data_IF_765684175258
#
_entry.id   IF_765684175258
#
_cell.length_a   1.000
_cell.length_b   1.000
_cell.length_c   1.000
_cell.angle_alpha   90.00
_cell.angle_beta   90.00
_cell.angle_gamma   90.00
#
_symmetry.space_group_name_H-M   'P 1'
#
loop_
_entity.id
_entity.type
_entity.pdbx_description
1 polymer ?
#
# COMPACT_ATOMS: atom_id res chain seq x y z
N UNK A 1 -3.52 -12.52 -18.79
CA UNK A 1 -2.97 -13.37 -17.56
C UNK A 1 -0.98 -12.34 -17.12
N UNK A 2 -1.17 -11.39 -15.86
CA UNK A 2 -0.11 -10.45 -15.75
C UNK A 2 1.07 -10.89 -15.45
N UNK A 3 2.05 -10.87 -16.21
CA UNK A 3 3.91 -11.40 -16.13
C UNK A 3 3.92 -11.32 -14.72
N UNK A 4 4.34 -12.66 -14.22
CA UNK A 4 4.90 -12.49 -12.80
C UNK A 4 5.96 -11.71 -12.70
N UNK A 5 5.98 -11.30 -11.46
CA UNK A 5 7.01 -10.25 -10.68
C UNK A 5 8.64 -10.98 -11.08
N UNK A 6 9.72 -10.50 -11.86
CA UNK A 6 10.74 -10.88 -12.16
C UNK A 6 12.03 -10.52 -10.83
N UNK A 7 12.88 -11.01 -10.55
CA UNK A 7 13.88 -11.23 -9.39
C UNK A 7 14.20 -9.95 -9.17
N UNK A 8 14.19 -9.00 -10.35
CA UNK A 8 14.90 -7.49 -10.05
C UNK A 8 13.66 -6.70 -9.50
N UNK A 9 12.62 -6.83 -9.98
CA UNK A 9 11.27 -5.98 -9.76
C UNK A 9 10.89 -6.52 -7.99
N UNK A 10 11.45 -7.70 -7.36
CA UNK A 10 10.80 -8.00 -6.76
C UNK A 10 11.98 -7.33 -5.32
N UNK A 11 13.53 -7.61 -5.59
CA UNK A 11 14.39 -6.66 -4.98
C UNK A 11 14.19 -5.27 -4.85
N UNK A 12 13.70 -4.54 -5.98
CA UNK A 12 13.31 -3.28 -6.01
C UNK A 12 12.08 -2.56 -5.23
N UNK A 13 11.24 -3.88 -5.11
CA UNK A 13 10.53 -3.31 -4.10
C UNK A 13 10.30 -3.61 -2.65
N UNK A 14 11.20 -4.65 -2.23
CA UNK A 14 11.47 -5.15 -0.82
C UNK A 14 12.86 -4.42 -0.71
N UNK A 15 13.32 -3.72 -1.39
CA UNK A 15 14.33 -2.98 -0.78
C UNK A 15 14.41 -2.11 -0.37
N UNK A 16 13.15 -1.16 -0.25
CA UNK A 16 12.86 -0.24 0.52
C UNK A 16 11.65 -0.45 1.73
N UNK A 17 12.07 0.03 2.95
CA UNK A 17 12.04 -0.64 4.40
C UNK A 17 10.45 -0.27 4.27
N UNK A 18 9.96 0.94 3.85
CA UNK A 18 8.46 1.77 3.92
C UNK A 18 7.42 0.79 3.19
N UNK A 19 7.96 0.31 1.84
CA UNK A 19 7.04 -1.14 1.46
C UNK A 19 6.92 -2.00 1.88
N UNK A 20 7.87 -2.84 2.58
CA UNK A 20 7.80 -3.96 3.40
C UNK A 20 7.00 -3.78 4.54
N UNK A 21 7.24 -2.75 5.30
CA UNK A 21 6.02 -2.55 6.31
C UNK A 21 4.67 -2.11 5.37
N UNK A 22 4.69 -1.64 4.24
CA UNK A 22 3.13 -1.44 4.01
C UNK A 22 2.25 -2.88 3.50
N UNK A 23 3.62 -3.52 3.12
CA UNK A 23 2.76 -5.42 2.77
C UNK A 23 2.62 -6.11 4.39
N UNK A 24 3.57 -5.99 5.75
CA UNK A 24 3.26 -6.52 6.38
C UNK A 24 1.44 -5.60 7.23
N UNK A 25 1.82 -4.73 6.94
CA UNK A 25 0.23 -3.87 7.17
C UNK A 25 -1.15 -4.48 6.79
N UNK A 26 -0.95 -4.61 5.68
CA UNK A 26 -1.80 -5.39 4.76
C UNK A 26 -1.85 -6.63 4.24
N UNK A 27 -1.32 -7.40 4.74
CA UNK A 27 -1.19 -8.68 4.97
C UNK A 27 -1.89 -9.51 6.75
N UNK A 28 -2.24 -7.83 7.10
CA UNK A 28 -3.18 -8.44 8.25
C UNK A 28 -4.96 -7.86 8.26
N UNK A 29 -4.95 -7.06 7.32
CA UNK A 29 -6.14 -6.42 6.70
C UNK A 29 -6.42 -5.08 5.93
N UNK A 30 -7.27 -5.04 4.99
CA UNK A 30 -7.26 -3.26 4.24
C UNK A 30 -7.28 -2.59 5.54
N UNK A 31 -6.24 -1.54 4.84
CA UNK A 31 -6.34 0.00 5.67
C UNK A 31 -6.57 1.03 4.60
N UNK A 32 -7.18 1.85 5.40
CA UNK A 32 -6.63 3.52 4.85
C UNK A 32 -5.41 4.14 4.35
N UNK A 33 -5.19 4.15 3.54
CA UNK A 33 -3.58 5.84 3.47
C UNK A 33 -3.28 6.16 4.50
N UNK A 34 -4.56 7.30 5.08
CA UNK A 34 -4.11 8.07 6.29
C UNK A 34 -4.50 7.10 7.55
N UNK A 35 -4.72 5.84 7.54
CA UNK A 35 -4.36 4.95 8.91
C UNK A 35 -2.66 4.71 8.88
N UNK A 36 -2.21 4.14 7.67
CA UNK A 36 -0.66 4.03 7.53
C UNK A 36 -0.17 5.19 7.22
N UNK A 37 -0.73 6.39 7.29
CA UNK A 37 0.47 7.20 7.04
C UNK A 37 1.13 7.65 8.85
N UNK A 38 0.07 7.30 9.88
CA UNK A 38 -0.19 7.80 11.27
C UNK A 38 0.77 6.77 11.82
N UNK A 39 0.59 5.39 11.58
CA UNK A 39 0.83 4.55 11.81
C UNK A 39 2.48 4.03 11.79
N UNK A 40 2.85 4.59 10.20
CA UNK A 40 4.28 4.62 9.82
C UNK A 40 5.25 6.00 9.97
N UNK A 41 4.20 6.70 10.56
CA UNK A 41 4.99 8.27 11.03
C UNK A 41 5.65 9.03 9.70
N UNK A 42 4.98 8.80 8.43
CA UNK A 42 5.38 9.33 7.18
C UNK A 42 4.25 10.02 7.05
N UNK A 43 4.53 10.95 5.82
CA UNK A 43 3.30 11.87 5.11
C UNK A 43 2.37 10.76 4.33
N UNK A 44 1.01 11.20 4.12
CA UNK A 44 0.20 10.49 3.42
C UNK A 44 0.25 10.24 1.46
N UNK A 45 0.99 11.67 1.43
CA UNK A 45 1.85 11.57 0.24
C UNK A 45 2.55 10.15 -0.31
N UNK A 46 3.73 10.24 0.48
CA UNK A 46 4.70 9.43 0.66
C UNK A 46 3.83 7.84 0.71
N UNK A 47 2.95 7.82 1.37
CA UNK A 47 2.40 6.67 1.47
C UNK A 47 1.57 5.99 -0.14
N UNK A 48 0.99 7.21 -0.78
CA UNK A 48 0.05 6.68 -1.82
C UNK A 48 1.14 6.64 -2.75
N UNK A 49 2.27 7.55 -2.65
CA UNK A 49 3.71 7.27 -3.75
C UNK A 49 3.46 5.40 -3.99
N UNK A 50 3.72 5.02 -2.80
CA UNK A 50 4.23 3.39 -2.22
C UNK A 50 3.52 2.54 -2.54
N UNK A 51 1.94 3.10 -2.41
CA UNK A 51 0.91 2.25 -2.67
C UNK A 51 0.16 2.13 -3.64
N UNK A 52 0.78 3.05 -4.96
CA UNK A 52 1.09 3.28 -6.09
C UNK A 52 2.02 1.82 -6.92
N UNK A 53 3.04 1.87 -6.89
CA UNK A 53 4.02 1.33 -6.85
C UNK A 53 3.63 -0.16 -6.40
N UNK A 54 3.44 -0.36 -5.53
CA UNK A 54 2.73 -1.89 -4.99
C UNK A 54 1.43 -2.27 -5.34
N UNK A 55 1.11 -1.59 -5.87
CA UNK A 55 -0.72 -1.80 -7.00
C UNK A 55 -0.40 -2.22 -8.43
N UNK A 56 0.65 -1.23 -9.20
CA UNK A 56 1.28 -1.52 -10.07
C UNK A 56 2.20 -2.27 -10.72
N UNK A 57 2.73 -3.50 -9.49
CA UNK A 57 3.51 -4.38 -9.48
C UNK A 57 2.34 -5.47 -9.08
N UNK A 58 0.77 -5.62 -8.88
CA UNK A 58 0.17 -6.25 -8.29
C UNK A 58 0.42 -6.96 -7.40
N UNK A 59 1.20 -6.38 -5.82
CA UNK A 59 1.21 -6.35 -4.55
C UNK A 59 0.41 -6.75 -4.43
N UNK A 60 -0.30 -5.29 -3.87
CA UNK A 60 -1.55 -4.62 -3.59
C UNK A 60 -2.51 -4.72 -4.65
N UNK A 61 -4.07 -4.06 -3.70
CA UNK A 61 -5.49 -3.91 -4.61
C UNK A 61 -5.80 -3.05 -3.63
N UNK A 62 -6.69 -2.27 -4.37
CA UNK A 62 -7.63 -1.12 -4.23
C UNK A 62 -9.22 -2.23 -3.50
N UNK A 63 -9.39 -2.15 -2.32
CA UNK A 63 -10.67 -3.19 -1.73
C UNK A 63 -11.53 -1.70 -1.92
N UNK A 64 -12.91 -1.92 -2.53
CA UNK A 64 -14.00 -1.15 -2.58
C UNK A 64 -14.14 0.10 -1.44
N UNK A 65 -14.60 0.83 -2.12
CA UNK A 65 -14.81 1.97 -1.23
C UNK A 65 -16.31 1.57 -0.47
N UNK A 66 -16.19 0.31 0.95
CA UNK A 66 -17.07 0.36 1.72
C UNK A 66 -16.93 1.78 2.65
N UNK A 67 -18.00 2.38 2.55
CA UNK A 67 -17.89 3.60 3.27
C UNK A 67 -17.70 3.97 4.37
N UNK A 68 -16.73 4.48 4.90
CA UNK A 68 -15.91 4.00 6.42
C UNK A 68 -16.93 5.10 7.01
N UNK A 69 -17.97 4.42 8.04
CA UNK A 69 -18.29 4.98 9.16
C UNK A 69 -17.96 6.32 10.07
N UNK A 70 -16.43 6.28 9.71
CA UNK A 70 -16.24 7.73 10.69
C UNK A 70 -14.88 8.32 9.32
N UNK A 71 -16.43 9.40 8.38
CA UNK A 71 -15.47 10.67 7.46
C UNK A 71 -16.32 11.27 6.67
N UNK A 72 -16.44 12.49 6.96
CA UNK A 72 -17.47 13.11 6.10
C UNK A 72 -16.53 13.43 4.78
N UNK A 73 -18.47 13.52 3.43
CA UNK A 73 -18.04 13.81 2.56
C UNK A 73 -17.48 15.10 2.31
N UNK A 74 -16.13 14.68 1.27
CA UNK A 74 -15.57 16.50 1.41
C UNK A 74 -15.29 16.19 -0.47
#
# INVERSE_FOLDING_TARGET
>A
MREPLNIEELFYVLGNPTRRLLLKLLSMGPHYPFQLARLLNVSQKVIMDHLRILEEKGLVVKVGSEKSSIGPER
#
